data_IF_937033299096
#
_entry.id   IF_937033299096
#
_cell.length_a   1.000
_cell.length_b   1.000
_cell.length_c   1.000
_cell.angle_alpha   90.00
_cell.angle_beta   90.00
_cell.angle_gamma   90.00
#
_symmetry.space_group_name_H-M   'P 1'
#
loop_
_entity.id
_entity.type
_entity.pdbx_description
1 polymer ?
#
# COMPACT_ATOMS: atom_id res chain seq x y z
N UNK A 1 -17.02 7.83 -8.53
CA UNK A 1 -17.82 7.98 -7.04
C UNK A 1 -16.90 6.75 -6.25
N UNK A 2 -16.39 7.16 -5.53
CA UNK A 2 -15.53 6.20 -4.31
C UNK A 2 -16.55 5.49 -3.30
N UNK A 3 -16.65 4.09 -3.35
CA UNK A 3 -17.37 3.41 -3.05
C UNK A 3 -17.06 3.47 -1.24
N UNK A 4 -17.72 3.31 -0.16
CA UNK A 4 -17.28 3.20 1.45
C UNK A 4 -17.01 2.35 1.77
N UNK A 5 -17.68 0.89 0.86
CA UNK A 5 -17.79 -0.70 0.69
C UNK A 5 -16.80 -1.31 0.19
N UNK A 6 -15.56 -0.37 -0.83
CA UNK A 6 -14.73 -1.19 -1.27
C UNK A 6 -13.33 -0.68 -0.64
N UNK A 7 -12.40 -1.88 -1.03
CA UNK A 7 -11.34 -1.62 -0.79
C UNK A 7 -10.64 -1.19 -1.69
N UNK A 8 -10.01 -0.03 -1.78
CA UNK A 8 -9.43 0.87 -2.55
C UNK A 8 -7.86 0.53 -2.41
N UNK A 9 -6.48 0.80 -3.22
CA UNK A 9 -5.66 0.31 -3.56
C UNK A 9 -4.63 0.85 -4.37
N UNK A 10 -3.08 1.02 -4.29
CA UNK A 10 -2.43 1.26 -5.23
C UNK A 10 -1.62 -0.50 -5.01
N UNK A 11 -1.58 -1.35 -6.43
CA UNK A 11 -0.85 -1.79 -6.69
C UNK A 11 0.54 -1.39 -7.14
N UNK A 12 2.17 -1.65 -6.70
CA UNK A 12 3.07 -1.69 -7.59
C UNK A 12 3.84 -3.58 -8.07
N UNK A 13 3.56 -3.74 -9.23
CA UNK A 13 4.24 -5.16 -9.96
C UNK A 13 5.58 -4.70 -10.11
N UNK A 14 6.69 -4.93 -9.16
CA UNK A 14 7.91 -5.16 -9.54
C UNK A 14 8.70 -6.14 -10.13
N UNK A 15 7.96 -6.97 -10.71
CA UNK A 15 7.87 -7.86 -12.20
C UNK A 15 8.94 -9.13 -11.54
N UNK A 16 10.01 -9.03 -10.85
CA UNK A 16 10.92 -9.94 -9.89
C UNK A 16 10.37 -9.88 -8.31
N UNK A 17 11.42 -11.02 -8.16
CA UNK A 17 11.48 -10.89 -6.37
C UNK A 17 12.62 -9.89 -5.44
N UNK A 18 11.75 -9.27 -5.13
CA UNK A 18 12.75 -8.07 -4.01
C UNK A 18 12.09 -8.17 -2.48
N UNK A 19 13.39 -8.11 -1.61
CA UNK A 19 13.38 -7.54 -0.80
C UNK A 19 12.80 -6.47 -0.37
N UNK A 20 12.01 -5.89 0.13
CA UNK A 20 11.35 -4.38 0.29
C UNK A 20 11.34 -4.16 1.77
N UNK A 21 12.58 -3.05 1.65
CA UNK A 21 13.12 -2.41 3.69
C UNK A 21 12.18 -1.91 3.84
N UNK A 22 11.45 -0.69 3.20
CA UNK A 22 10.39 0.73 3.45
C UNK A 22 9.65 0.70 2.44
N UNK A 23 8.95 1.68 2.31
CA UNK A 23 7.82 2.50 1.46
C UNK A 23 8.02 3.88 1.90
N UNK A 24 7.48 5.02 0.91
CA UNK A 24 6.98 6.53 1.38
C UNK A 24 6.01 6.69 0.44
N UNK A 25 5.19 7.45 1.21
CA UNK A 25 3.78 7.73 0.54
C UNK A 25 3.77 9.69 0.46
N UNK A 26 3.44 9.97 -0.65
CA UNK A 26 3.23 11.26 -0.77
C UNK A 26 1.42 11.40 -1.10
N UNK A 27 1.17 12.58 -0.47
CA UNK A 27 -0.19 13.41 -0.65
C UNK A 27 0.18 13.69 -2.41
N UNK A 28 -1.24 14.34 -2.89
CA UNK A 28 -1.02 15.26 -3.84
C UNK A 28 -0.72 16.34 -3.58
N UNK A 29 0.34 16.84 -4.95
CA UNK A 29 0.93 18.33 -4.48
C UNK A 29 -0.04 19.32 -5.28
N UNK A 30 -0.70 18.97 -6.06
CA UNK A 30 -1.73 20.17 -6.76
C UNK A 30 -1.68 21.33 -6.91
N UNK A 31 -0.20 21.40 -7.23
CA UNK A 31 0.29 22.98 -7.93
C UNK A 31 0.48 23.59 -6.45
N UNK A 32 0.87 22.80 -5.38
CA UNK A 32 0.69 23.77 -3.84
C UNK A 32 -0.91 23.82 -3.35
N UNK A 33 -1.74 23.47 -4.12
CA UNK A 33 -3.08 23.74 -3.84
C UNK A 33 -3.76 22.39 -3.23
N UNK A 34 -2.49 20.83 -3.21
CA UNK A 34 -2.82 19.98 -2.37
C UNK A 34 -3.42 19.37 -1.14
N UNK A 35 -3.88 19.32 -0.95
CA UNK A 35 -4.23 19.15 1.01
C UNK A 35 -4.63 17.85 1.23
N UNK A 36 -4.93 16.71 0.14
CA UNK A 36 -5.35 15.46 0.44
C UNK A 36 -4.23 14.63 0.33
N UNK A 37 -4.20 13.70 1.50
CA UNK A 37 -3.16 12.56 1.83
C UNK A 37 -3.88 11.70 2.49
N UNK A 38 -3.17 10.37 2.48
CA UNK A 38 -3.83 9.30 2.93
C UNK A 38 -2.80 9.15 4.50
N UNK A 39 -4.03 9.29 5.98
CA UNK A 39 -3.21 9.64 6.78
C UNK A 39 -3.32 8.42 7.48
N UNK A 40 -3.20 7.32 6.84
CA UNK A 40 -2.63 5.71 7.44
C UNK A 40 -2.73 5.08 6.03
N UNK A 41 -2.26 4.04 5.87
CA UNK A 41 -2.34 2.95 5.45
C UNK A 41 -1.99 1.29 5.64
N UNK A 42 -2.10 0.35 4.78
CA UNK A 42 -2.00 -1.20 5.03
C UNK A 42 -1.09 -1.72 4.30
N UNK A 43 0.06 -2.60 3.94
CA UNK A 43 0.74 -3.07 3.14
C UNK A 43 0.05 -4.19 2.97
N UNK A 44 0.08 -4.64 1.75
CA UNK A 44 -0.31 -6.31 1.58
C UNK A 44 0.44 -6.63 0.20
N UNK A 45 0.82 -8.01 0.81
CA UNK A 45 2.16 -8.36 -0.48
C UNK A 45 1.78 -10.11 -0.84
N UNK A 46 2.32 -10.62 -2.09
CA UNK A 46 1.80 -11.33 -2.70
C UNK A 46 3.14 -11.82 -3.19
N UNK A 47 3.78 -13.03 -3.01
CA UNK A 47 4.86 -13.58 -4.03
C UNK A 47 4.91 -14.66 -4.59
N UNK A 48 5.29 -15.20 -5.68
CA UNK A 48 5.01 -16.86 -6.17
C UNK A 48 4.92 -17.66 -4.93
N UNK A 49 4.08 -18.86 -4.87
CA UNK A 49 3.72 -19.95 -4.19
C UNK A 49 2.37 -19.60 -3.42
N UNK A 50 2.12 -17.63 -3.46
CA UNK A 50 1.00 -17.50 -2.37
C UNK A 50 -0.55 -17.98 -3.31
N UNK A 51 -1.41 -18.09 -2.37
CA UNK A 51 -2.60 -18.06 -3.25
C UNK A 51 -3.30 -16.95 -2.57
N UNK A 52 -2.98 -15.97 -1.86
CA UNK A 52 -3.44 -14.59 -2.27
C UNK A 52 -2.80 -13.62 -1.36
N UNK A 53 -2.91 -12.17 -1.41
CA UNK A 53 -2.52 -11.01 -0.48
C UNK A 53 -2.18 -11.63 0.25
N UNK A 54 -1.08 -11.16 1.32
CA UNK A 54 -1.08 -11.82 2.57
C UNK A 54 -0.82 -9.80 3.42
N UNK A 55 -1.29 -9.79 4.45
CA UNK A 55 -0.84 -8.39 5.06
C UNK A 55 -0.23 -8.29 6.22
N UNK A 56 1.04 -7.35 5.58
CA UNK A 56 2.01 -6.69 5.82
C UNK A 56 1.92 -7.33 7.67
N UNK A 57 2.78 -7.05 8.54
CA UNK A 57 3.01 -7.15 9.95
C UNK A 57 4.64 -7.06 10.73
N UNK A 58 4.45 -5.83 11.76
CA UNK A 58 5.72 -5.47 12.27
C UNK A 58 6.04 -6.88 13.00
N UNK A 59 7.55 -6.54 13.78
CA UNK A 59 8.21 -7.78 14.42
C UNK A 59 6.95 -8.18 15.74
N UNK A 60 6.45 -6.99 15.74
CA UNK A 60 5.61 -6.75 17.14
C UNK A 60 3.96 -7.58 16.81
N UNK A 61 3.76 -8.02 15.43
CA UNK A 61 2.62 -8.15 15.38
C UNK A 61 1.83 -7.19 14.64
N UNK A 62 1.82 -5.68 15.45
CA UNK A 62 1.26 -4.75 14.47
C UNK A 62 1.09 -4.52 13.22
N UNK A 63 -0.14 -4.53 12.10
CA UNK A 63 -0.36 -3.70 11.07
C UNK A 63 0.60 -2.17 10.50
#
# INVERSE_FOLDING_TARGET
MVSRDAKEYLEINLEELYVITGCRTQGRFGNGQGQEYAEEYMIEYWRPNFTKWVRWKNRSGKE
#
